data_IF_395773602582
#
_entry.id   IF_395773602582
#
_cell.length_a   1.000
_cell.length_b   1.000
_cell.length_c   1.000
_cell.angle_alpha   90.00
_cell.angle_beta   90.00
_cell.angle_gamma   90.00
#
_symmetry.space_group_name_H-M   'P 1'
#
loop_
_entity.id
_entity.type
_entity.pdbx_description
1 polymer ?
#
# COMPACT_ATOMS: atom_id res chain seq x y z
N UNK A 1 -9.42 5.32 4.94
CA UNK A 1 -9.92 3.99 4.53
C UNK A 1 -8.69 2.69 5.68
N UNK A 2 -8.93 2.51 6.59
CA UNK A 2 -8.25 1.85 7.15
C UNK A 2 -7.71 0.64 6.48
N UNK A 3 -6.75 -0.04 5.73
CA UNK A 3 -6.17 -1.19 5.25
C UNK A 3 -6.62 -2.16 6.21
N UNK A 4 -7.10 -2.98 6.14
CA UNK A 4 -6.76 -3.94 7.00
C UNK A 4 -5.66 -5.35 6.93
N UNK A 5 -4.75 -5.26 7.99
CA UNK A 5 -3.39 -5.75 8.00
C UNK A 5 -4.07 -7.32 7.22
N UNK A 6 -4.81 -7.55 7.67
CA UNK A 6 -5.38 -8.87 7.30
C UNK A 6 -5.43 -9.26 6.10
N UNK A 7 -6.11 -8.28 5.43
CA UNK A 7 -6.18 -8.65 4.03
C UNK A 7 -4.84 -8.77 3.13
N UNK A 8 -3.63 -7.68 3.76
CA UNK A 8 -2.78 -7.68 2.84
C UNK A 8 -2.26 -8.82 2.84
N UNK A 9 -2.33 -9.69 3.93
CA UNK A 9 -1.55 -10.98 4.48
C UNK A 9 -1.90 -12.11 3.75
N UNK A 10 -3.23 -12.09 3.56
CA UNK A 10 -4.18 -13.51 2.91
C UNK A 10 -3.60 -12.93 1.21
N UNK A 11 -3.74 -11.87 0.95
CA UNK A 11 -3.52 -11.60 -0.71
C UNK A 11 -1.58 -11.46 -0.89
N UNK A 12 -0.96 -12.11 -0.12
CA UNK A 12 0.77 -12.00 0.22
C UNK A 12 0.87 -13.54 -0.36
N UNK A 13 0.00 -14.50 1.05
CA UNK A 13 -0.08 -15.35 0.86
C UNK A 13 -0.12 -16.18 -0.84
N UNK A 14 -1.37 -15.86 -0.76
CA UNK A 14 -2.23 -16.23 -2.42
C UNK A 14 -1.31 -15.92 -3.18
N UNK A 15 -0.52 -14.94 -3.80
CA UNK A 15 0.58 -14.31 -4.40
C UNK A 15 1.74 -15.54 -4.32
N UNK A 16 2.02 -15.73 -3.41
CA UNK A 16 3.19 -16.86 -2.70
C UNK A 16 2.33 -18.17 -3.59
N UNK A 17 1.47 -18.28 -3.17
CA UNK A 17 1.47 -19.39 -3.76
C UNK A 17 0.74 -19.74 -5.40
N UNK A 18 1.03 -18.63 -5.93
CA UNK A 18 0.30 -18.31 -7.36
C UNK A 18 -0.83 -18.25 -7.52
N UNK A 19 -2.05 -18.24 -6.92
CA UNK A 19 -3.38 -18.35 -7.07
C UNK A 19 -3.87 -16.88 -7.42
N UNK A 20 -4.50 -16.78 -8.35
CA UNK A 20 -4.95 -15.15 -8.43
C UNK A 20 -6.68 -15.32 -7.33
N UNK A 21 -6.75 -14.04 -6.67
CA UNK A 21 -7.87 -14.30 -5.91
C UNK A 21 -9.03 -13.74 -6.45
N UNK A 22 -9.76 -14.30 -6.10
CA UNK A 22 -11.24 -13.53 -6.27
C UNK A 22 -11.56 -11.94 -5.99
N UNK A 23 -11.32 -11.00 -6.33
CA UNK A 23 -11.15 -9.93 -5.23
C UNK A 23 -12.67 -9.27 -5.26
N UNK A 24 -13.79 -9.72 -5.77
CA UNK A 24 -15.04 -9.78 -5.28
C UNK A 24 -15.21 -10.07 -3.57
N UNK A 25 -14.87 -11.02 -3.57
CA UNK A 25 -15.04 -11.71 -2.21
C UNK A 25 -14.61 -11.78 -1.00
N UNK A 26 -13.02 -11.25 -1.85
CA UNK A 26 -11.79 -10.17 -0.82
C UNK A 26 -12.59 -9.48 -0.38
N UNK A 27 -13.26 -8.38 -1.39
CA UNK A 27 -13.86 -7.30 -0.77
C UNK A 27 -14.84 -6.85 0.52
N UNK A 28 -15.86 -8.68 -0.24
CA UNK A 28 -16.91 -8.44 0.74
C UNK A 28 -16.32 -8.84 2.11
N UNK A 29 -15.58 -10.00 2.25
CA UNK A 29 -14.87 -10.69 3.39
C UNK A 29 -14.41 -9.40 4.31
N UNK A 30 -13.77 -8.32 3.79
CA UNK A 30 -12.72 -7.74 4.29
C UNK A 30 -14.05 -5.72 4.57
N UNK A 31 -14.59 -5.59 3.65
CA UNK A 31 -15.71 -4.83 4.08
C UNK A 31 -14.90 -3.42 2.74
N UNK A 32 -14.13 -4.48 2.07
CA UNK A 32 -13.59 -3.14 1.44
C UNK A 32 -13.62 -3.12 -0.81
N UNK A 33 -13.20 -1.85 -1.00
CA UNK A 33 -13.99 -1.99 -2.17
C UNK A 33 -12.94 -2.61 -3.25
N UNK A 34 -13.40 -3.80 -4.36
CA UNK A 34 -12.37 -4.62 -4.82
C UNK A 34 -11.48 -3.57 -6.02
N UNK A 35 -11.80 -2.74 -6.35
CA UNK A 35 -10.58 -1.84 -7.02
C UNK A 35 -9.40 -1.89 -5.81
N UNK A 36 -9.61 -1.46 -4.79
CA UNK A 36 -8.92 -1.56 -3.94
C UNK A 36 -7.90 -2.66 -3.37
N UNK A 37 -8.69 -3.86 -3.12
CA UNK A 37 -8.61 -5.25 -3.38
C UNK A 37 -7.22 -5.36 -4.44
N UNK A 38 -7.79 -5.06 -5.53
CA UNK A 38 -6.70 -5.15 -6.66
C UNK A 38 -5.73 -4.53 -6.46
N UNK A 39 -5.70 -3.07 -6.34
CA UNK A 39 -4.59 -2.34 -6.11
C UNK A 39 -3.23 -2.63 -5.14
N UNK A 40 -4.37 -3.14 -4.15
CA UNK A 40 -3.26 -4.08 -3.44
C UNK A 40 -2.38 -5.36 -3.99
N UNK A 41 -3.58 -6.36 -4.18
CA UNK A 41 -2.75 -7.65 -5.36
C UNK A 41 -1.43 -6.71 -6.52
N UNK A 42 -1.97 -5.70 -7.40
CA UNK A 42 -1.23 -5.21 -7.95
C UNK A 42 0.06 -4.92 -7.88
N UNK A 43 0.21 -4.26 -6.91
CA UNK A 43 1.33 -3.17 -6.08
C UNK A 43 1.82 -4.27 -4.45
N UNK A 44 2.18 -5.31 -4.50
CA UNK A 44 3.22 -6.35 -3.68
C UNK A 44 2.42 -5.76 -2.29
N UNK A 45 1.13 -5.75 -2.05
CA UNK A 45 0.56 -5.92 -0.33
C UNK A 45 0.04 -4.65 0.01
N UNK A 46 1.21 -3.95 -0.62
CA UNK A 46 1.38 -1.96 -0.45
C UNK A 46 0.99 -1.13 -0.97
N UNK A 47 -0.39 -0.24 -0.61
CA UNK A 47 -0.68 0.38 -1.75
C UNK A 47 0.66 1.78 -1.87
N UNK A 48 0.79 1.34 -3.06
CA UNK A 48 2.17 2.13 -3.80
C UNK A 48 1.52 3.90 -3.22
N UNK A 49 1.72 4.71 -2.17
CA UNK A 49 1.42 6.03 -2.10
C UNK A 49 2.38 7.09 -3.17
N UNK A 50 1.25 7.74 -3.66
CA UNK A 50 1.86 8.63 -5.08
C UNK A 50 3.16 9.14 -4.08
N UNK A 51 4.11 9.99 -4.58
CA UNK A 51 5.05 10.35 -3.94
C UNK A 51 4.79 11.36 -5.18
N UNK A 52 4.35 12.73 -3.54
CA UNK A 52 4.26 13.87 -4.83
C UNK A 52 5.49 14.38 -5.10
N UNK A 53 5.27 15.07 -6.42
CA UNK A 53 5.99 15.29 -7.34
C UNK A 53 7.37 17.13 -6.56
N UNK A 54 5.83 17.48 -5.34
CA UNK A 54 6.29 18.60 -4.63
C UNK A 54 7.47 18.07 -3.58
N UNK A 55 8.69 18.65 -4.11
CA UNK A 55 9.79 19.24 -3.13
C UNK A 55 9.13 19.50 -1.74
N UNK A 56 9.99 19.09 -0.44
CA UNK A 56 9.56 18.80 0.80
C UNK A 56 9.86 20.55 1.19
N UNK A 57 8.91 20.86 1.86
CA UNK A 57 9.06 22.18 2.64
C UNK A 57 10.09 22.48 3.79
N UNK A 58 10.98 21.60 3.61
CA UNK A 58 12.33 20.92 4.28
C UNK A 58 13.47 20.93 3.61
N UNK A 59 12.97 20.71 2.49
CA UNK A 59 14.06 20.20 1.86
C UNK A 59 15.70 21.38 1.67
N UNK A 60 15.04 23.25 1.47
CA UNK A 60 16.09 23.81 2.05
C UNK A 60 16.60 23.97 3.07
N UNK A 61 16.40 23.41 3.95
CA UNK A 61 16.94 23.05 5.40
C UNK A 61 17.69 21.86 5.97
N UNK A 62 18.04 21.11 4.32
CA UNK A 62 18.64 19.39 4.70
C UNK A 62 20.02 20.13 5.27
N UNK A 63 21.20 20.75 4.70
CA UNK A 63 22.35 21.37 5.32
C UNK A 63 22.29 21.45 6.73
N UNK A 64 21.50 22.22 7.31
CA UNK A 64 21.30 22.69 8.74
C UNK A 64 20.46 21.48 9.80
N UNK A 65 19.84 21.17 8.97
CA UNK A 65 19.43 19.86 9.95
C UNK A 65 20.58 18.46 10.06
N UNK A 66 21.20 18.18 8.70
CA UNK A 66 22.38 17.72 8.83
C UNK A 66 23.64 17.61 10.01
N UNK A 67 23.74 19.14 9.93
CA UNK A 67 24.81 19.87 10.48
C UNK A 67 24.36 19.83 12.11
N UNK A 68 23.30 19.34 12.83
CA UNK A 68 22.55 19.56 13.92
C UNK A 68 22.82 17.99 14.54
N UNK A 69 22.96 16.73 13.74
CA UNK A 69 22.80 15.87 13.69
C UNK A 69 23.87 14.58 14.06
#
# INVERSE_FOLDING_TARGET
MKVNVNLTGEINQMKEKGIKPNFSDLARRYGSDRKTVKKIWDNDGKPKRKASSRASRYDPYLEEISSLM
#
